data_IF_972168274835
#
_entry.id   IF_972168274835
#
_cell.length_a   1.000
_cell.length_b   1.000
_cell.length_c   1.000
_cell.angle_alpha   90.00
_cell.angle_beta   90.00
_cell.angle_gamma   90.00
#
_symmetry.space_group_name_H-M   'P 1'
#
loop_
_entity.id
_entity.type
_entity.pdbx_description
1 polymer ?
#
# COMPACT_ATOMS: atom_id res chain seq x y z
N UNK A 1 2.74 -0.43 -11.94
CA UNK A 1 2.48 -1.60 -13.59
C UNK A 1 2.41 -3.07 -12.72
N UNK A 2 3.39 -3.81 -12.59
CA UNK A 2 3.75 -4.94 -11.70
C UNK A 2 2.35 -5.27 -10.65
N UNK A 3 2.12 -4.44 -9.79
CA UNK A 3 0.82 -4.77 -9.07
C UNK A 3 -1.04 -5.21 -9.55
N UNK A 4 -0.68 -4.18 -10.34
CA UNK A 4 -1.67 -4.03 -11.46
C UNK A 4 -2.27 -5.13 -11.88
N UNK A 5 -1.41 -5.27 -12.58
CA UNK A 5 -0.73 -6.89 -13.91
C UNK A 5 -1.61 -7.90 -12.81
N UNK A 6 -0.47 -8.16 -11.38
CA UNK A 6 -0.48 -9.44 -10.82
C UNK A 6 -2.22 -9.82 -10.24
N UNK A 7 -2.63 -8.24 -9.96
CA UNK A 7 -3.85 -8.45 -9.24
C UNK A 7 -5.34 -8.75 -10.37
N UNK A 8 -4.67 -8.60 -11.89
CA UNK A 8 -5.27 -9.28 -12.76
C UNK A 8 -5.28 -10.90 -13.47
N UNK A 9 -4.08 -11.30 -13.30
CA UNK A 9 -3.58 -12.61 -13.37
C UNK A 9 -2.36 -12.57 -12.73
N UNK A 10 -3.11 -13.61 -11.88
CA UNK A 10 -1.69 -13.46 -10.64
C UNK A 10 -0.12 -14.37 -10.95
N UNK A 11 -0.19 -15.08 -11.98
CA UNK A 11 1.10 -15.76 -12.89
C UNK A 11 1.56 -14.55 -13.64
N UNK A 12 1.45 -13.34 -14.06
CA UNK A 12 1.88 -12.66 -14.83
C UNK A 12 3.52 -12.07 -14.64
N UNK A 13 3.73 -12.20 -13.09
CA UNK A 13 5.05 -11.96 -12.49
C UNK A 13 5.47 -13.40 -11.84
N UNK A 14 4.47 -14.23 -11.60
CA UNK A 14 5.29 -15.41 -10.85
C UNK A 14 5.47 -16.08 -11.75
N UNK A 15 6.72 -17.20 -11.39
CA UNK A 15 6.83 -18.72 -12.27
C UNK A 15 6.00 -20.01 -11.23
N UNK A 16 6.00 -19.28 -9.88
CA UNK A 16 5.05 -20.24 -9.12
C UNK A 16 4.49 -19.63 -8.01
N UNK A 17 3.06 -19.87 -7.33
CA UNK A 17 2.57 -19.79 -6.31
C UNK A 17 3.52 -19.79 -5.39
N UNK A 18 3.29 -18.50 -4.71
CA UNK A 18 3.87 -17.77 -3.16
C UNK A 18 3.28 -19.21 -2.07
N UNK A 19 2.60 -19.34 -2.23
CA UNK A 19 1.49 -20.54 -1.14
C UNK A 19 2.01 -21.76 -1.21
N UNK A 20 2.00 -21.79 -2.84
CA UNK A 20 2.99 -23.70 -2.72
C UNK A 20 4.32 -23.53 -1.96
N UNK A 21 4.92 -22.60 -1.75
CA UNK A 21 6.06 -22.45 -1.34
C UNK A 21 6.27 -21.90 -0.01
N UNK A 22 4.65 -21.65 0.74
CA UNK A 22 4.53 -21.35 2.15
C UNK A 22 4.90 -19.68 2.22
N UNK A 23 4.96 -19.10 1.35
CA UNK A 23 5.47 -17.47 1.26
C UNK A 23 3.90 -16.49 0.58
N UNK A 24 3.89 -15.74 0.65
CA UNK A 24 2.22 -14.54 0.58
C UNK A 24 3.06 -13.70 -0.31
N UNK A 25 1.88 -13.08 -0.98
CA UNK A 25 2.06 -11.71 -1.92
C UNK A 25 2.10 -10.76 -0.68
N UNK A 26 2.69 -9.67 -1.24
CA UNK A 26 2.67 -8.63 -0.61
C UNK A 26 2.83 -7.11 -1.39
N UNK A 27 1.92 -5.97 -1.15
CA UNK A 27 2.35 -5.10 -2.03
C UNK A 27 3.04 -3.97 -1.11
N UNK A 28 3.96 -3.47 -1.59
CA UNK A 28 4.96 -2.38 -1.12
C UNK A 28 4.49 -0.78 -1.25
N UNK A 29 4.77 0.01 -0.77
CA UNK A 29 4.48 1.25 -0.99
C UNK A 29 5.68 2.41 -0.85
N UNK A 30 5.95 3.03 -2.19
CA UNK A 30 7.42 3.67 -2.10
C UNK A 30 7.27 4.60 -3.08
N UNK A 31 7.54 5.47 -4.07
CA UNK A 31 8.10 6.40 -4.53
C UNK A 31 7.32 6.13 -6.07
N UNK A 32 7.86 4.98 -6.55
CA UNK A 32 7.66 3.91 -7.78
C UNK A 32 6.19 3.39 -7.66
N UNK A 33 5.92 3.76 -7.02
CA UNK A 33 4.32 3.42 -6.38
C UNK A 33 3.45 4.00 -7.04
N UNK A 34 2.12 3.28 -8.15
CA UNK A 34 0.66 4.29 -8.45
C UNK A 34 0.03 4.05 -7.10
N UNK A 35 -1.27 4.82 -7.49
CA UNK A 35 -2.57 5.03 -6.61
C UNK A 35 -3.30 3.55 -6.89
N UNK A 36 -2.97 2.37 -7.17
CA UNK A 36 -3.93 1.11 -7.22
C UNK A 36 -2.74 1.05 -6.24
N UNK A 37 -1.67 0.79 -6.02
CA UNK A 37 -0.93 -0.19 -4.96
C UNK A 37 -1.30 0.47 -3.75
N UNK A 38 -1.91 1.66 -3.29
CA UNK A 38 -1.86 2.53 -1.98
C UNK A 38 -3.17 1.96 -1.72
N UNK A 39 -4.46 1.45 -2.75
CA UNK A 39 -5.27 1.62 -2.55
C UNK A 39 -5.44 -0.10 -1.82
N UNK A 40 -4.36 -1.40 -2.93
CA UNK A 40 -3.83 -2.13 -2.86
C UNK A 40 -3.92 -2.57 -1.06
N UNK A 41 -2.77 -1.68 -0.48
CA UNK A 41 -2.15 -1.97 0.26
C UNK A 41 -2.84 -1.62 1.64
N UNK A 42 -4.14 -0.52 0.99
CA UNK A 42 -5.17 -0.58 1.90
C UNK A 42 -5.78 -1.61 2.23
N UNK A 43 -6.35 -2.11 0.96
CA UNK A 43 -7.67 -3.38 0.95
C UNK A 43 -6.61 -4.60 2.11
N UNK A 44 -5.65 -4.69 1.51
CA UNK A 44 -4.98 -6.04 2.43
C UNK A 44 -5.13 -5.85 4.33
N UNK A 45 -5.40 -4.50 4.57
CA UNK A 45 -5.45 -4.07 5.52
C UNK A 45 -7.07 -4.23 6.03
N UNK A 46 -7.73 -4.27 5.69
CA UNK A 46 -9.44 -3.92 5.74
C UNK A 46 -9.73 -2.50 5.95
N UNK A 47 -8.45 -1.60 5.15
CA UNK A 47 -8.62 0.35 5.35
C UNK A 47 -9.67 0.26 4.10
N UNK A 48 -11.21 0.44 4.43
CA UNK A 48 -11.65 0.99 3.25
C UNK A 48 -11.45 3.18 2.84
N UNK A 49 -10.64 2.91 1.47
CA UNK A 49 -10.01 4.44 1.22
C UNK A 49 -10.85 4.75 -0.20
N UNK A 50 -11.34 6.20 0.28
CA UNK A 50 -11.77 6.56 -0.83
C UNK A 50 -10.40 7.07 -1.90
N UNK A 51 -10.93 7.44 -3.36
CA UNK A 51 -9.45 7.16 -4.46
C UNK A 51 -8.70 8.53 -3.42
N UNK A 52 -9.56 9.62 -3.95
CA UNK A 52 -8.53 10.55 -3.39
C UNK A 52 -8.02 10.94 -2.40
N UNK A 53 -8.17 10.13 -0.70
CA UNK A 53 -7.41 9.65 0.55
C UNK A 53 -6.11 8.79 -0.02
N UNK A 54 -6.26 7.86 -1.10
CA UNK A 54 -5.28 7.33 -1.46
C UNK A 54 -4.61 8.19 -2.59
N UNK A 55 -4.71 8.82 -3.07
CA UNK A 55 -3.62 9.89 -3.79
C UNK A 55 -3.23 11.27 -3.14
N UNK A 56 -4.03 11.49 -1.95
CA UNK A 56 -2.99 12.52 -0.77
C UNK A 56 -2.04 11.40 -0.43
N UNK A 57 -2.07 11.04 0.40
CA UNK A 57 -0.98 10.37 0.93
C UNK A 57 0.27 9.47 -0.02
N UNK A 58 -0.05 9.12 -1.11
CA UNK A 58 0.78 8.84 -2.47
C UNK A 58 1.75 10.29 -2.09
N UNK A 59 1.11 11.65 -2.52
CA UNK A 59 1.96 12.79 -2.66
C UNK A 59 2.81 12.89 -1.67
N UNK A 60 2.12 12.70 -0.31
CA UNK A 60 2.74 12.94 1.16
C UNK A 60 4.28 11.73 1.14
N UNK A 61 3.93 10.87 0.13
CA UNK A 61 4.55 9.41 0.33
C UNK A 61 6.32 10.31 -0.48
N UNK A 62 5.59 10.43 -1.99
CA UNK A 62 6.39 10.74 -2.92
C UNK A 62 7.11 12.39 -2.19
N UNK A 63 6.67 13.37 -1.67
CA UNK A 63 7.53 14.40 -1.17
C UNK A 63 8.30 14.24 -0.30
N UNK A 64 8.12 12.74 0.72
CA UNK A 64 8.83 12.45 1.67
C UNK A 64 10.06 11.75 1.10
N UNK A 65 9.85 11.08 0.50
CA UNK A 65 10.92 10.21 -0.57
C UNK A 65 11.95 10.78 -0.81
N UNK A 66 11.28 12.19 -1.53
CA UNK A 66 12.24 13.48 -1.93
C UNK A 66 13.04 13.96 -0.86
N UNK A 67 12.56 14.08 0.13
CA UNK A 67 13.48 14.37 1.35
C UNK A 67 14.37 13.60 1.93
N UNK A 68 14.78 12.42 1.71
CA UNK A 68 15.31 11.22 1.95
C UNK A 68 14.92 10.43 2.99
N UNK A 69 13.55 9.96 3.16
CA UNK A 69 12.58 9.22 4.00
C UNK A 69 12.58 7.35 2.80
N UNK A 70 12.58 6.38 3.63
CA UNK A 70 11.77 5.39 3.26
C UNK A 70 10.81 4.35 3.38
N UNK A 71 9.90 4.10 2.40
CA UNK A 71 8.33 3.56 2.66
C UNK A 71 8.51 2.15 2.51
N UNK A 72 9.65 1.74 1.56
CA UNK A 72 9.60 0.86 1.23
C UNK A 72 10.48 -0.89 2.53
N UNK A 73 10.46 0.02 3.56
CA UNK A 73 11.07 -0.84 5.32
C UNK A 73 9.85 -0.04 6.00
N UNK A 74 8.90 0.98 6.12
CA UNK A 74 7.98 1.72 6.92
C UNK A 74 6.65 1.50 6.54
N UNK A 75 6.11 0.05 6.28
CA UNK A 75 5.09 0.02 5.81
C UNK A 75 4.27 0.30 6.99
N UNK A 76 4.44 0.23 8.27
CA UNK A 76 3.83 0.12 8.99
C UNK A 76 3.70 1.80 9.57
N UNK A 77 4.18 2.79 9.14
CA UNK A 77 4.16 4.47 8.83
C UNK A 77 3.12 4.34 8.02
N UNK A 78 2.78 4.19 7.10
CA UNK A 78 1.81 4.11 5.91
C UNK A 78 0.64 3.66 6.30
N UNK A 79 0.33 2.29 6.74
CA UNK A 79 -0.52 2.11 7.36
C UNK A 79 -1.35 2.95 8.50
N UNK A 80 -0.42 3.42 9.31
CA UNK A 80 -0.97 4.46 10.58
C UNK A 80 -1.78 5.49 10.00
N UNK A 81 -1.16 6.35 8.58
CA UNK A 81 -1.29 7.40 7.93
C UNK A 81 -2.80 6.95 7.10
N UNK A 82 -2.89 5.96 6.53
CA UNK A 82 -4.27 5.37 6.05
C UNK A 82 -5.05 5.05 6.82
N UNK A 83 -4.80 4.49 8.11
CA UNK A 83 -5.77 4.32 9.17
C UNK A 83 -6.47 5.63 10.04
N UNK A 84 -5.61 6.99 10.18
CA UNK A 84 -6.01 7.93 10.60
C UNK A 84 -7.33 8.74 9.59
N UNK A 85 -7.00 8.32 8.41
CA UNK A 85 -7.77 8.86 7.46
C UNK A 85 -9.22 8.07 7.21
N UNK A 86 -8.81 6.95 7.29
CA UNK A 86 -10.26 6.02 8.08
C UNK A 86 -11.49 6.59 8.25
N UNK A 87 -12.71 6.59 8.01
CA UNK A 87 -13.77 7.32 8.64
C UNK A 87 -14.40 6.73 9.94
N UNK A 88 -13.59 5.13 9.90
CA UNK A 88 -14.30 4.77 11.39
C UNK A 88 -12.89 5.06 12.33
N UNK A 89 -12.10 5.61 11.63
CA UNK A 89 -10.64 6.00 12.92
C UNK A 89 -11.47 6.66 13.98
N UNK A 90 -10.92 5.94 15.51
CA UNK A 90 -10.93 7.15 17.17
C UNK A 90 -9.27 6.83 17.34
N UNK A 91 -9.09 8.11 17.59
CA UNK A 91 -8.15 8.09 18.02
C UNK A 91 -7.95 7.25 19.82
N UNK A 92 -6.61 6.71 20.02
CA UNK A 92 -6.70 5.97 21.41
C UNK A 92 -6.45 6.46 22.21
N UNK A 93 -6.06 7.71 21.77
CA UNK A 93 -5.57 8.27 23.14
C UNK A 93 -5.44 9.78 22.46
N UNK A 94 -7.01 10.13 23.16
CA UNK A 94 -7.55 11.68 23.10
C UNK A 94 -8.03 12.01 24.58
#
# INVERSE_FOLDING_TARGET
>A
MHVAATRRWAEAYQHVMPELVGNRTRVVVSELSGRGNVLSFAEERGVPLAESVAREVLAEIEREEAEGYSFDRAEGSVALRLERRSPSYRAPFE
#
